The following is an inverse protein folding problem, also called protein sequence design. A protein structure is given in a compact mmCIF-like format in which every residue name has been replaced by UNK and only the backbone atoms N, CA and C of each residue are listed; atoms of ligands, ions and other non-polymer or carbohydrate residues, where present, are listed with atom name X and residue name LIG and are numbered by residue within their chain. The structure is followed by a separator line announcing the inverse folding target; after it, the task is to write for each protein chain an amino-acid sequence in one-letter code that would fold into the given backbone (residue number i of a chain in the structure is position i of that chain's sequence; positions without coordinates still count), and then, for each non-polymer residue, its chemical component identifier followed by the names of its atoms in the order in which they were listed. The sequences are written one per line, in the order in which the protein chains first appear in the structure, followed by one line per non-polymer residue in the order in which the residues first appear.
data_IF_878886676835
#
_entry.id   IF_878886676835
#
_cell.length_a   1.000
_cell.length_b   1.000
_cell.length_c   1.000
_cell.angle_alpha   90.00
_cell.angle_beta   90.00
_cell.angle_gamma   90.00
#
_symmetry.space_group_name_H-M   'P 1'
#
loop_
_entity.id
_entity.type
_entity.pdbx_description
1 polymer ?
#
# COMPACT_ATOMS: atom_id res chain seq x y z
N UNK A 1 -0.69 -6.12 -8.89
CA UNK A 1 -0.04 -5.06 -8.68
C UNK A 1 0.88 -5.03 -7.81
N UNK A 2 1.81 -4.36 -7.62
CA UNK A 2 2.79 -5.09 -6.57
C UNK A 2 3.25 -3.59 -5.62
N UNK A 3 2.57 -3.69 -4.48
CA UNK A 3 2.92 -2.07 -3.53
C UNK A 3 3.84 -1.72 -3.73
N UNK A 4 4.63 -1.23 -3.81
CA UNK A 4 5.92 0.02 -3.88
C UNK A 4 6.14 0.53 -3.04
N UNK A 5 5.04 0.68 -1.74
CA UNK A 5 5.36 1.54 -0.55
C UNK A 5 4.65 1.34 0.78
N UNK A 6 5.36 1.19 1.80
CA UNK A 6 4.82 0.59 2.81
C UNK A 6 5.23 1.47 4.15
N UNK A 7 4.41 2.00 4.95
CA UNK A 7 4.62 2.41 6.30
C UNK A 7 3.73 2.16 7.65
N UNK A 8 4.34 2.58 8.47
CA UNK A 8 3.55 2.28 9.81
C UNK A 8 3.35 3.71 10.56
N UNK A 9 2.88 3.45 11.43
CA UNK A 9 2.32 4.62 12.59
C UNK A 9 1.70 4.00 13.91
N UNK A 10 2.36 5.17 15.11
CA UNK A 10 1.32 4.59 16.30
C UNK A 10 2.63 2.86 16.92
N UNK A 11 3.86 2.74 16.66
CA UNK A 11 4.94 1.84 16.68
C UNK A 11 6.37 2.51 17.32
N UNK A 12 6.04 2.29 18.64
CA UNK A 12 7.46 2.21 19.78
C UNK A 12 7.72 3.93 19.23
N UNK A 13 8.72 4.56 18.87
CA UNK A 13 9.47 5.25 18.51
C UNK A 13 9.00 6.45 17.75
N UNK A 14 8.08 5.77 16.37
CA UNK A 14 7.10 6.20 15.77
C UNK A 14 5.65 7.00 16.13
N UNK A 15 5.26 7.44 16.80
CA UNK A 15 4.05 7.95 17.39
C UNK A 15 3.09 8.16 16.09
N UNK A 16 3.39 9.77 15.96
CA UNK A 16 2.12 10.89 15.20
C UNK A 16 2.63 10.73 13.79
N UNK A 17 3.82 10.40 13.54
CA UNK A 17 4.42 10.12 12.07
C UNK A 17 4.24 9.06 11.22
N UNK A 18 3.83 8.91 9.96
CA UNK A 18 4.06 7.83 9.26
C UNK A 18 5.52 7.21 8.95
N UNK A 19 6.19 6.62 9.01
CA UNK A 19 7.19 5.76 9.08
C UNK A 19 7.87 4.59 7.94
N UNK A 20 8.58 4.82 7.60
CA UNK A 20 8.27 3.85 6.27
C UNK A 20 9.68 3.84 5.46
N UNK A 21 8.71 3.32 3.68
CA UNK A 21 9.19 3.30 2.95
C UNK A 21 8.47 3.81 1.63
N UNK A 22 8.45 5.40 1.14
CA UNK A 22 7.52 5.87 0.38
C UNK A 22 8.12 5.03 -1.47
N UNK A 23 9.00 4.39 -1.68
CA UNK A 23 9.50 3.45 -2.50
C UNK A 23 10.17 2.48 -2.41
N UNK A 24 9.88 1.10 -2.25
CA UNK A 24 10.82 -0.36 -2.11
C UNK A 24 11.80 0.17 -3.25
N UNK A 25 12.81 0.35 -3.56
CA UNK A 25 13.56 0.17 -4.40
C UNK A 25 14.34 -1.04 -4.54
N UNK A 26 15.06 -1.98 -5.59
CA UNK A 26 15.74 -2.70 -5.96
C UNK A 26 17.20 -3.04 -4.46
N UNK A 27 17.86 -2.27 -4.18
CA UNK A 27 18.77 -1.71 -3.26
C UNK A 27 18.03 -0.44 -2.90
N UNK A 28 18.22 -0.35 -1.33
CA UNK A 28 17.66 0.70 -0.09
C UNK A 28 18.90 0.43 0.80
N UNK A 29 18.86 1.79 1.21
CA UNK A 29 20.41 1.64 2.70
C UNK A 29 19.49 2.85 3.44
N UNK A 30 19.43 1.98 4.79
CA UNK A 30 19.33 2.67 6.02
C UNK A 30 20.37 2.89 6.98
N UNK A 31 20.26 4.28 7.08
CA UNK A 31 21.14 5.18 7.68
C UNK A 31 20.50 5.87 8.87
N UNK A 32 21.53 5.89 9.76
CA UNK A 32 21.18 6.56 11.08
C UNK A 32 21.81 6.57 12.14
N UNK A 33 21.77 7.18 13.52
CA UNK A 33 22.38 6.77 14.85
C UNK A 33 21.69 5.60 15.43
N UNK A 34 22.52 5.56 16.32
CA UNK A 34 22.01 4.14 17.09
C UNK A 34 20.65 4.51 18.05
N UNK A 35 19.93 3.17 17.65
CA UNK A 35 18.50 3.72 18.46
C UNK A 35 17.74 4.28 18.25
N UNK A 36 17.71 4.58 16.33
CA UNK A 36 16.91 5.61 16.43
C UNK A 36 15.78 5.03 15.63
N UNK A 37 15.02 3.40 15.76
CA UNK A 37 14.04 2.52 15.78
C UNK A 37 14.87 1.93 13.76
N UNK A 38 15.75 1.81 13.32
CA UNK A 38 16.70 1.13 11.68
C UNK A 38 16.07 -0.08 12.38
N UNK A 39 16.08 -0.68 12.96
CA UNK A 39 15.54 -2.45 13.09
C UNK A 39 14.29 -2.52 13.14
N UNK A 40 13.11 -1.22 13.63
CA UNK A 40 12.07 -1.44 13.34
C UNK A 40 11.50 -1.58 11.60
N UNK A 41 12.19 -0.59 10.80
CA UNK A 41 12.20 -0.43 9.50
C UNK A 41 12.69 -1.34 8.79
N UNK A 42 13.71 -2.20 9.61
CA UNK A 42 13.99 -3.91 8.71
C UNK A 42 12.66 -4.61 9.11
N UNK A 43 11.94 -5.00 10.35
CA UNK A 43 10.83 -5.39 10.73
C UNK A 43 9.91 -5.66 9.41
N UNK A 44 9.56 -4.15 9.09
CA UNK A 44 8.66 -4.43 8.26
C UNK A 44 8.80 -4.64 6.87
N UNK A 45 10.06 -4.28 6.29
CA UNK A 45 10.70 -4.95 5.43
C UNK A 45 10.05 -6.43 5.39
N UNK A 46 10.54 -7.50 6.22
CA UNK A 46 10.28 -8.52 6.87
C UNK A 46 9.02 -9.20 7.24
N UNK A 47 8.18 -8.42 7.38
CA UNK A 47 6.83 -8.60 6.92
C UNK A 47 6.10 -9.02 5.92
N UNK A 48 6.65 -7.85 5.17
CA UNK A 48 6.44 -8.09 3.73
C UNK A 48 6.77 -8.89 2.76
N UNK A 49 7.76 -9.92 3.33
CA UNK A 49 8.38 -10.99 2.29
C UNK A 49 8.00 -11.96 3.03
N UNK A 50 7.58 -12.25 4.15
CA UNK A 50 6.88 -13.30 4.86
C UNK A 50 5.44 -13.80 4.08
N UNK A 51 4.74 -12.75 3.81
CA UNK A 51 3.08 -12.86 3.19
C UNK A 51 2.39 -12.94 4.34
N UNK A 52 3.35 -12.47 5.81
CA UNK A 52 2.73 -12.45 6.96
C UNK A 52 2.29 -10.89 7.19
N UNK A 53 1.75 -9.80 6.51
CA UNK A 53 1.47 -8.62 6.63
C UNK A 53 0.49 -9.00 8.14
N UNK A 54 1.11 -9.97 8.92
CA UNK A 54 0.51 -9.79 10.39
C UNK A 54 0.61 -8.97 11.44
N UNK A 55 -0.40 -7.86 10.94
CA UNK A 55 -0.02 -6.27 12.28
C UNK A 55 0.21 -7.34 13.69
N UNK A 56 1.26 -7.38 13.80
CA UNK A 56 1.62 -8.13 15.23
C UNK A 56 1.62 -7.44 16.32
N UNK A 57 1.05 -5.92 16.14
CA UNK A 57 1.05 -4.88 17.46
C UNK A 57 -0.18 -4.28 17.49
N UNK A 58 -0.91 -4.92 18.33
CA UNK A 58 -2.43 -3.63 18.29
C UNK A 58 -2.36 -1.84 18.39
N UNK A 59 -3.32 -1.15 18.07
CA UNK A 59 -2.87 0.16 17.61
C UNK A 59 -2.03 0.15 16.70
N UNK A 60 -1.34 -0.08 15.82
CA UNK A 60 -0.20 0.52 14.89
C UNK A 60 -0.82 0.01 13.68
N UNK A 61 -1.12 0.99 12.99
CA UNK A 61 -1.79 1.55 11.54
C UNK A 61 -0.25 1.19 10.73
N UNK A 62 -1.20 0.91 9.29
CA UNK A 62 -0.36 0.77 8.09
C UNK A 62 -0.88 0.92 6.90
N UNK A 63 0.08 1.55 6.09
CA UNK A 63 -0.08 1.92 5.09
C UNK A 63 0.97 1.60 4.16
N UNK A 64 -0.39 0.72 2.88
CA UNK A 64 0.98 0.52 1.70
C UNK A 64 -0.03 1.01 0.64
N UNK A 65 0.80 1.38 -0.25
CA UNK A 65 0.37 2.35 -1.46
C UNK A 65 1.02 1.84 -2.80
N UNK A 66 0.88 1.91 -4.44
CA UNK A 66 2.06 1.54 -5.12
C UNK A 66 1.18 2.46 -6.38
N UNK A 67 1.46 2.24 -7.59
CA UNK A 67 0.97 2.80 -8.67
C UNK A 67 0.37 1.44 -9.57
N UNK A 68 -0.67 1.73 -10.44
CA UNK A 68 -1.89 1.08 -10.93
C UNK A 68 -1.23 0.28 -12.71
N UNK A 69 -0.68 -0.75 -12.17
CA UNK A 69 -0.12 -1.21 -13.51
C UNK A 69 -1.25 -1.53 -14.44
N UNK A 70 -0.99 -1.74 -15.85
CA UNK A 70 -2.17 -2.23 -16.78
C UNK A 70 -2.25 -3.45 -16.83
N UNK A 71 -1.59 -4.33 -16.45
CA UNK A 71 -1.99 -5.78 -16.19
C UNK A 71 -2.86 -6.11 -15.28
N UNK A 72 -2.81 -5.35 -14.04
CA UNK A 72 -3.43 -5.24 -13.03
C UNK A 72 -5.07 -4.97 -12.87
N UNK A 73 -5.12 -3.71 -13.75
CA UNK A 73 -6.47 -3.20 -14.44
C UNK A 73 -7.04 -3.84 -15.69
N UNK A 74 -6.27 -4.60 -16.04
CA UNK A 74 -6.74 -5.24 -17.03
C UNK A 74 -7.98 -6.63 -16.55
N UNK A 75 -7.22 -7.46 -15.67
CA UNK A 75 -8.03 -8.42 -14.76
C UNK A 75 -8.98 -7.80 -13.98
N UNK A 76 -9.35 -6.57 -13.95
CA UNK A 76 -10.45 -6.33 -13.29
C UNK A 76 -11.38 -5.23 -14.14
N UNK A 77 -10.34 -4.64 -15.05
CA UNK A 77 -11.31 -3.69 -16.34
C UNK A 77 -11.16 -4.68 -17.38
N UNK A 78 -11.69 -5.23 -17.40
CA UNK A 78 -11.75 -6.46 -18.38
C UNK A 78 -12.02 -5.98 -19.63
N UNK A 79 -11.90 -6.35 -20.83
CA UNK A 79 -12.13 -5.53 -22.28
C UNK A 79 -13.71 -6.26 -22.65
N UNK A 80 -14.41 -6.40 -21.56
CA UNK A 80 -15.35 -6.82 -21.99
C UNK A 80 -17.19 -5.96 -21.94
N UNK A 81 -17.50 -5.62 -22.20
CA UNK A 81 -18.86 -4.40 -22.49
C UNK A 81 -19.54 -4.57 -21.27
N UNK A 82 -19.87 -3.36 -20.42
CA UNK A 82 -20.21 -3.47 -19.37
C UNK A 82 -21.90 -2.77 -19.40
N UNK A 83 -23.01 -3.82 -18.76
CA UNK A 83 -24.28 -3.01 -19.08
C UNK A 83 -24.47 -2.01 -18.44
N UNK A 84 -23.96 -1.72 -17.12
CA UNK A 84 -24.44 -0.60 -16.04
C UNK A 84 -23.53 0.26 -16.37
N UNK A 85 -22.47 0.59 -16.28
CA UNK A 85 -21.46 1.28 -16.70
C UNK A 85 -21.38 1.84 -18.36
N UNK A 86 -22.10 1.25 -18.91
CA UNK A 86 -21.87 1.77 -20.73
C UNK A 86 -20.72 1.38 -21.14
N UNK A 87 -20.60 1.26 -22.76
CA UNK A 87 -19.18 0.84 -23.47
C UNK A 87 -18.55 -0.59 -23.09
N UNK A 88 -17.28 -0.72 -23.41
CA UNK A 88 -16.24 -1.40 -23.19
C UNK A 88 -15.22 -1.17 -21.69
N UNK A 89 -15.50 -1.95 -20.49
CA UNK A 89 -14.69 -1.49 -19.46
C UNK A 89 -13.31 -1.41 -19.19
N UNK A 90 -12.84 -1.49 -20.07
CA UNK A 90 -11.43 -1.24 -20.60
C UNK A 90 -11.29 0.19 -21.02
N UNK A 91 -11.70 0.00 -22.38
CA UNK A 91 -11.53 1.11 -23.36
C UNK A 91 -12.37 2.77 -22.53
N UNK A 92 -13.47 2.76 -21.92
CA UNK A 92 -14.02 3.89 -21.34
C UNK A 92 -13.79 3.97 -20.24
N UNK A 93 -13.17 3.17 -19.14
CA UNK A 93 -12.87 3.18 -17.96
C UNK A 93 -11.19 2.80 -17.55
N UNK A 94 -11.11 1.71 -17.53
CA UNK A 94 -10.28 1.27 -16.97
C UNK A 94 -8.63 1.92 -17.10
N UNK A 95 -8.73 2.24 -18.48
CA UNK A 95 -7.10 3.02 -19.06
C UNK A 95 -6.63 3.92 -18.43
N UNK A 96 -8.15 4.88 -17.89
CA UNK A 96 -7.33 5.97 -16.59
C UNK A 96 -6.99 6.16 -16.05
N UNK A 97 -7.22 5.05 -14.78
CA UNK A 97 -5.91 4.72 -13.74
C UNK A 97 -4.40 4.08 -14.02
N UNK A 98 -4.34 4.17 -15.28
CA UNK A 98 -2.84 3.74 -15.54
C UNK A 98 -1.70 4.80 -14.85
N UNK A 99 -0.97 4.48 -13.97
CA UNK A 99 -0.63 5.20 -13.34
C UNK A 99 -0.91 6.28 -11.97
N UNK A 100 -2.28 6.02 -11.29
CA UNK A 100 -2.30 6.26 -10.75
C UNK A 100 -1.95 5.79 -9.57
N UNK A 101 -1.91 6.59 -8.45
CA UNK A 101 -1.37 6.29 -7.51
C UNK A 101 -2.47 6.01 -6.30
N UNK A 102 -2.37 4.52 -5.99
CA UNK A 102 -3.43 4.26 -4.81
C UNK A 102 -2.75 4.39 -3.35
N UNK A 103 -3.17 4.12 -2.59
CA UNK A 103 -3.10 3.67 -0.96
C UNK A 103 -4.22 3.18 0.12
N UNK A 104 -4.07 2.41 0.88
CA UNK A 104 -4.60 1.58 1.88
C UNK A 104 -4.08 1.71 2.99
N UNK A 105 -4.85 2.46 4.06
CA UNK A 105 -4.73 2.02 5.52
C UNK A 105 -5.64 0.70 6.02
N UNK A 106 -4.87 0.31 6.72
CA UNK A 106 -5.05 -0.84 7.21
C UNK A 106 -4.97 -0.61 8.39
N UNK A 107 -6.08 -0.94 9.61
CA UNK A 107 -5.93 -0.75 11.05
C UNK A 107 -6.73 -2.09 11.63
N UNK A 108 -5.68 -2.59 12.57
CA UNK A 108 -6.63 -3.90 13.16
C UNK A 108 -6.96 -3.19 14.48
N UNK A 109 -8.42 -3.69 14.32
CA UNK A 109 -8.98 -3.71 15.64
C UNK A 109 -9.55 -4.95 16.26
N UNK A 110 -10.33 -4.40 17.86
CA UNK A 110 -10.64 -5.92 18.15
C UNK A 110 -11.49 -6.75 17.63
N UNK A 111 -12.33 -6.10 16.66
CA UNK A 111 -13.02 -7.00 15.52
C UNK A 111 -12.45 -7.53 14.25
N UNK A 112 -11.15 -7.15 13.81
CA UNK A 112 -10.53 -7.73 12.97
C UNK A 112 -9.93 -6.24 11.90
N UNK A 113 -9.37 -7.23 11.00
CA UNK A 113 -8.77 -5.91 9.82
C UNK A 113 -9.44 -5.01 9.35
N UNK A 114 -9.56 -3.49 9.50
CA UNK A 114 -10.49 -2.31 8.40
C UNK A 114 -9.54 -1.98 7.80
N UNK A 115 -9.95 -2.42 5.98
CA UNK A 115 -8.92 -1.81 4.88
C UNK A 115 -9.92 -0.69 4.78
N UNK A 116 -9.04 0.59 4.62
CA UNK A 116 -9.69 1.99 3.82
C UNK A 116 -8.93 2.12 3.09
N UNK A 117 -9.28 2.29 1.67
CA UNK A 117 -8.50 3.00 0.52
C UNK A 117 -9.12 4.14 0.41
N UNK A 118 -7.46 4.23 0.51
CA UNK A 118 -7.19 6.06 0.19
C UNK A 118 -6.64 5.96 -1.16
N UNK A 119 -8.04 6.81 -2.20
CA UNK A 119 -7.52 7.23 -3.62
C UNK A 119 -6.72 8.72 -3.97
N UNK A 120 -5.63 8.56 -4.02
CA UNK A 120 -5.12 10.08 -4.61
C UNK A 120 -4.98 10.33 -6.02
N UNK A 121 -6.08 10.43 -6.28
CA UNK A 121 -6.00 10.85 -7.62
C UNK A 121 -5.39 12.47 -7.73
N UNK A 122 -3.92 12.23 -8.00
CA UNK A 122 -2.88 13.23 -8.70
C UNK A 122 -3.26 13.62 -9.99
N UNK A 123 -4.13 14.62 -9.94
CA UNK A 123 -4.53 15.27 -11.18
C UNK A 123 -2.89 15.61 -12.23
#
# INVERSE_FOLDING_TARGET
MKFTSIKFKSYRCFQDEWAGFDEVKPITVIIGRNNVGKSHLLRLVRASCEKQIVFFDRGVEYQIGGLLDEESLKMQFQETYSQHLGGNKWKHHGRYFIGAYISANINKNASGNKYELVFCLVN
#
